data_IF_110606946219
#
_entry.id   IF_110606946219
#
_cell.length_a   1.000
_cell.length_b   1.000
_cell.length_c   1.000
_cell.angle_alpha   90.00
_cell.angle_beta   90.00
_cell.angle_gamma   90.00
#
_symmetry.space_group_name_H-M   'P 1'
#
loop_
_entity.id
_entity.type
_entity.pdbx_description
1 polymer ?
#
# COMPACT_ATOMS: atom_id res chain seq x y z
N UNK A 1 1.51 28.53 -19.29
CA UNK A 1 1.04 26.98 -18.68
C UNK A 1 2.18 26.54 -19.37
N UNK A 2 2.94 25.93 -20.62
CA UNK A 2 3.69 25.38 -21.35
C UNK A 2 4.82 25.04 -19.61
N UNK A 3 5.37 25.66 -19.16
CA UNK A 3 6.41 26.05 -18.71
C UNK A 3 6.26 25.62 -16.96
N UNK A 4 4.78 25.31 -16.82
CA UNK A 4 4.24 25.11 -15.87
C UNK A 4 3.99 23.58 -15.91
N UNK A 5 3.96 23.53 -16.69
CA UNK A 5 3.40 21.40 -17.28
C UNK A 5 5.04 20.67 -16.98
N UNK A 6 5.67 21.70 -17.33
CA UNK A 6 7.53 20.95 -17.75
C UNK A 6 7.55 21.24 -16.25
N UNK A 7 7.34 22.23 -15.27
CA UNK A 7 8.34 22.24 -13.95
C UNK A 7 7.23 21.05 -12.93
N UNK A 8 5.58 20.60 -13.29
CA UNK A 8 5.40 19.67 -12.64
C UNK A 8 5.44 18.22 -12.93
N UNK A 9 5.77 18.07 -14.44
CA UNK A 9 6.48 16.70 -14.72
C UNK A 9 7.77 16.55 -13.60
N UNK A 10 8.65 16.90 -13.84
CA UNK A 10 9.74 17.42 -12.83
C UNK A 10 9.51 17.32 -11.02
N UNK A 11 8.81 17.92 -10.83
CA UNK A 11 8.16 17.42 -9.96
C UNK A 11 7.71 15.87 -9.30
N UNK A 12 6.92 15.59 -10.60
CA UNK A 12 5.86 14.46 -11.05
C UNK A 12 6.94 12.92 -10.47
N UNK A 13 8.02 13.32 -11.40
CA UNK A 13 9.20 12.84 -11.37
C UNK A 13 9.94 12.29 -9.98
N UNK A 14 10.02 13.34 -9.56
CA UNK A 14 10.77 13.13 -7.85
C UNK A 14 9.76 12.89 -6.94
N UNK A 15 8.44 12.88 -7.18
CA UNK A 15 7.74 11.98 -6.06
C UNK A 15 7.46 10.52 -6.83
N UNK A 16 7.69 9.96 -7.76
CA UNK A 16 7.87 9.11 -8.23
C UNK A 16 8.77 8.17 -7.86
N UNK A 17 9.90 9.01 -8.11
CA UNK A 17 11.21 8.14 -7.35
C UNK A 17 11.24 7.89 -6.16
N UNK A 18 10.82 9.10 -5.10
CA UNK A 18 10.73 8.56 -3.77
C UNK A 18 9.81 7.73 -3.57
N UNK A 19 9.06 7.85 -4.14
CA UNK A 19 8.12 6.12 -4.33
C UNK A 19 8.46 5.02 -4.59
N UNK A 20 9.49 5.00 -5.80
CA UNK A 20 10.18 3.72 -6.08
C UNK A 20 11.18 3.47 -4.97
N UNK A 21 11.89 4.38 -3.99
CA UNK A 21 12.78 4.19 -3.49
C UNK A 21 12.25 3.35 -2.37
N UNK A 22 10.90 3.47 -1.99
CA UNK A 22 9.96 2.94 -1.07
C UNK A 22 9.37 1.62 -1.56
N UNK A 23 9.09 1.45 -2.51
CA UNK A 23 8.78 -0.14 -3.22
C UNK A 23 10.70 -1.03 -3.04
N UNK A 24 11.64 -0.28 -3.37
CA UNK A 24 12.87 -1.01 -3.66
C UNK A 24 13.34 -1.28 -2.12
N UNK A 25 12.96 -0.30 -1.05
CA UNK A 25 12.85 -0.29 0.47
C UNK A 25 11.90 -0.96 1.23
N UNK A 26 10.57 -0.98 0.22
CA UNK A 26 9.64 -2.39 1.18
C UNK A 26 9.98 -3.72 0.64
N UNK A 27 10.87 -4.14 -0.31
CA UNK A 27 11.78 -5.27 -0.40
C UNK A 27 12.42 -6.05 0.65
N UNK A 28 12.89 -4.85 1.52
CA UNK A 28 14.03 -5.24 2.69
C UNK A 28 12.76 -5.66 3.53
N UNK A 29 11.52 -4.75 3.91
CA UNK A 29 10.55 -5.17 4.82
C UNK A 29 10.11 -6.53 4.56
N UNK A 30 10.50 -7.00 3.30
CA UNK A 30 9.80 -8.30 2.68
C UNK A 30 11.24 -9.53 3.50
N UNK A 31 11.61 -9.04 3.44
CA UNK A 31 12.77 -9.64 4.12
C UNK A 31 13.14 -10.49 5.41
N UNK A 32 12.39 -9.09 5.88
CA UNK A 32 12.19 -9.44 7.67
C UNK A 32 11.67 -11.14 7.93
N UNK A 33 10.05 -11.03 7.13
CA UNK A 33 9.90 -12.54 8.09
C UNK A 33 10.63 -13.82 7.88
N UNK A 34 11.98 -13.76 6.77
CA UNK A 34 13.30 -14.61 6.38
C UNK A 34 14.09 -14.58 7.64
N UNK A 35 14.26 -13.17 8.01
CA UNK A 35 15.06 -13.49 9.16
C UNK A 35 14.27 -13.10 10.15
N UNK A 36 13.62 -13.71 10.83
CA UNK A 36 12.60 -14.23 11.77
C UNK A 36 12.14 -14.99 11.96
N UNK A 37 12.47 -16.24 11.12
CA UNK A 37 11.69 -17.26 11.00
C UNK A 37 12.44 -18.15 11.77
N UNK A 38 13.58 -18.24 12.23
CA UNK A 38 13.87 -19.63 13.44
C UNK A 38 14.14 -18.85 14.72
N UNK A 39 13.43 -17.40 15.04
CA UNK A 39 13.28 -16.60 16.75
C UNK A 39 11.92 -17.35 16.25
N UNK A 40 10.81 -17.13 15.50
CA UNK A 40 9.47 -17.36 15.99
C UNK A 40 9.47 -19.08 15.53
N UNK A 41 10.50 -19.94 15.01
CA UNK A 41 10.33 -21.42 15.24
C UNK A 41 10.48 -21.49 16.66
N UNK A 42 11.56 -20.99 17.14
CA UNK A 42 12.07 -20.98 18.46
C UNK A 42 11.15 -20.67 19.87
N UNK A 43 10.82 -19.92 19.46
CA UNK A 43 9.20 -19.52 20.23
C UNK A 43 8.59 -19.77 20.22
N UNK A 44 7.79 -20.41 19.06
CA UNK A 44 6.43 -21.63 18.79
C UNK A 44 7.18 -23.02 19.47
N UNK A 45 7.85 -23.53 19.55
CA UNK A 45 8.65 -25.08 20.24
C UNK A 45 8.64 -24.35 21.06
N UNK A 46 8.89 -23.44 21.77
CA UNK A 46 8.64 -23.18 23.60
C UNK A 46 7.85 -23.60 23.90
N UNK A 47 6.44 -23.06 23.51
CA UNK A 47 5.03 -23.41 24.06
C UNK A 47 4.70 -24.67 23.63
N UNK A 48 5.05 -25.09 22.22
CA UNK A 48 4.81 -26.59 21.81
C UNK A 48 5.17 -27.74 22.74
N UNK A 49 6.16 -27.45 23.09
CA UNK A 49 7.10 -28.57 23.81
C UNK A 49 6.53 -28.28 25.45
N UNK A 50 5.95 -27.03 25.89
CA UNK A 50 5.34 -26.83 27.03
C UNK A 50 3.89 -27.67 27.25
N UNK A 51 3.18 -27.11 26.34
CA UNK A 51 1.79 -27.48 26.44
C UNK A 51 1.88 -29.09 25.33
N UNK A 52 2.55 -29.87 25.20
CA UNK A 52 2.43 -31.30 24.83
C UNK A 52 2.81 -31.98 25.87
N UNK A 53 4.19 -31.60 26.51
CA UNK A 53 5.32 -32.41 27.33
C UNK A 53 5.10 -32.08 28.52
N UNK A 54 5.26 -30.81 29.18
CA UNK A 54 5.80 -30.31 30.38
C UNK A 54 3.72 -30.47 31.37
N UNK A 55 3.10 -29.81 30.72
CA UNK A 55 1.52 -29.49 30.92
C UNK A 55 1.11 -30.73 31.48
N UNK A 56 0.64 -32.19 30.70
CA UNK A 56 0.30 -33.51 31.63
C UNK A 56 0.65 -34.12 32.32
N UNK A 57 2.11 -33.39 32.88
CA UNK A 57 2.69 -34.32 33.81
C UNK A 57 2.10 -33.59 35.14
N UNK A 58 1.57 -31.97 34.96
CA UNK A 58 1.33 -31.27 36.39
C UNK A 58 0.43 -32.00 37.33
N UNK A 59 0.14 -31.65 38.68
CA UNK A 59 -1.20 -31.78 38.99
C UNK A 59 -2.19 -30.87 38.21
N UNK A 60 -3.72 -31.46 38.69
CA UNK A 60 -4.82 -30.72 38.25
C UNK A 60 -5.36 -29.38 38.56
N UNK A 61 -4.35 -28.62 39.47
CA UNK A 61 -4.55 -27.36 40.17
C UNK A 61 -3.42 -26.39 38.98
N UNK A 62 -2.12 -27.24 38.85
CA UNK A 62 -1.06 -26.54 38.32
C UNK A 62 -1.53 -26.52 36.67
N UNK A 63 -2.25 -27.03 36.35
CA UNK A 63 -2.91 -27.35 34.79
C UNK A 63 -3.48 -26.41 34.70
N UNK A 64 -4.52 -26.18 35.15
CA UNK A 64 -5.09 -24.59 35.21
C UNK A 64 -4.42 -23.41 34.92
N UNK A 65 -3.95 -23.05 36.19
CA UNK A 65 -2.61 -22.05 36.32
C UNK A 65 -2.10 -21.88 35.21
N UNK A 66 -1.24 -22.73 34.73
CA UNK A 66 -0.03 -22.72 33.81
C UNK A 66 -0.78 -22.93 32.42
N UNK A 67 -2.25 -23.95 32.08
CA UNK A 67 -3.24 -23.24 31.20
C UNK A 67 -3.69 -22.28 30.86
N UNK A 68 -3.96 -21.60 32.13
CA UNK A 68 -4.43 -19.65 31.74
C UNK A 68 -2.80 -19.25 31.21
N UNK A 69 -1.70 -19.19 31.96
CA UNK A 69 -0.65 -18.61 31.62
C UNK A 69 -0.38 -18.68 30.24
N UNK A 70 -0.29 -19.97 29.90
CA UNK A 70 -0.27 -20.06 28.27
C UNK A 70 -0.90 -19.28 27.12
N UNK A 71 -2.28 -19.45 27.90
CA UNK A 71 -3.36 -18.69 26.60
C UNK A 71 -3.42 -17.38 26.84
N UNK A 72 -2.77 -16.81 28.02
CA UNK A 72 -3.21 -14.96 27.69
C UNK A 72 -1.53 -14.59 27.40
N UNK A 73 -0.45 -15.81 27.70
CA UNK A 73 0.81 -14.85 26.74
C UNK A 73 1.00 -15.34 25.12
N UNK A 74 -0.14 -16.07 24.71
CA UNK A 74 -0.26 -16.50 23.59
C UNK A 74 -0.56 -15.55 22.38
N UNK A 75 -1.43 -14.64 22.81
CA UNK A 75 -2.20 -13.23 22.58
C UNK A 75 -1.43 -12.67 22.13
N UNK A 76 -0.61 -11.85 22.88
CA UNK A 76 0.43 -11.10 22.34
C UNK A 76 1.80 -11.59 21.32
N UNK A 77 1.88 -12.64 22.09
CA UNK A 77 2.68 -13.94 20.86
C UNK A 77 1.91 -13.68 19.55
N UNK A 78 1.23 -14.09 19.50
CA UNK A 78 0.34 -14.05 18.00
C UNK A 78 0.10 -12.55 17.24
N UNK A 79 -0.29 -11.90 18.21
CA UNK A 79 -0.08 -10.01 18.03
C UNK A 79 1.38 -9.42 17.75
N UNK A 80 2.43 -10.04 18.11
CA UNK A 80 4.10 -9.49 17.73
C UNK A 80 4.30 -9.89 16.65
N UNK A 81 3.68 -11.46 16.05
CA UNK A 81 4.10 -11.56 14.18
C UNK A 81 2.74 -10.56 13.55
N UNK A 82 1.65 -10.63 14.03
CA UNK A 82 0.82 -10.05 13.26
C UNK A 82 0.61 -8.46 12.56
N UNK A 83 1.19 -7.79 13.70
CA UNK A 83 0.83 -6.50 13.80
C UNK A 83 2.09 -6.20 12.34
N UNK A 84 3.29 -6.44 12.61
CA UNK A 84 4.63 -6.03 11.44
C UNK A 84 4.19 -6.43 9.95
N UNK A 85 3.08 -7.73 10.04
CA UNK A 85 2.52 -8.09 8.54
C UNK A 85 1.00 -7.09 8.22
N UNK A 86 0.68 -7.17 9.22
CA UNK A 86 -0.89 -6.51 9.08
C UNK A 86 -0.01 -4.80 8.43
N UNK A 87 0.94 -4.24 8.95
CA UNK A 87 1.49 -2.81 8.10
C UNK A 87 2.08 -2.67 7.11
N UNK A 88 2.32 -4.19 6.90
CA UNK A 88 3.42 -4.82 5.39
C UNK A 88 2.44 -4.49 4.53
N UNK A 89 0.73 -4.74 4.82
CA UNK A 89 -0.20 -4.65 4.20
C UNK A 89 -0.66 -3.72 3.58
N UNK A 90 -0.76 -2.98 4.97
CA UNK A 90 -0.66 -1.77 4.39
C UNK A 90 -0.10 -0.78 3.92
N UNK A 91 1.14 -0.66 3.89
CA UNK A 91 2.11 -0.30 2.72
C UNK A 91 1.73 -0.89 1.54
N UNK A 92 1.50 -2.03 0.96
CA UNK A 92 1.24 -2.46 -0.29
C UNK A 92 0.44 -1.81 -0.76
N UNK A 93 -0.65 -1.60 -0.03
CA UNK A 93 -2.07 -1.05 -0.23
C UNK A 93 -1.55 0.11 -0.45
N UNK A 94 -1.29 0.56 -0.05
CA UNK A 94 -0.75 2.78 0.10
C UNK A 94 -0.22 2.50 -1.51
N UNK A 95 1.12 1.26 -1.54
CA UNK A 95 1.46 1.63 -2.75
C UNK A 95 0.44 1.34 -3.88
N UNK A 96 -0.14 0.21 -4.10
CA UNK A 96 -0.83 0.07 -4.96
C UNK A 96 -1.90 1.07 -5.10
N UNK A 97 -2.51 2.16 -4.45
CA UNK A 97 -3.09 3.60 -4.58
C UNK A 97 -2.74 4.74 -4.48
N UNK A 98 -1.13 4.76 -4.81
CA UNK A 98 -0.44 5.86 -5.14
C UNK A 98 -0.35 5.82 -6.55
N UNK A 99 -0.51 4.63 -7.17
CA UNK A 99 0.01 4.35 -8.66
C UNK A 99 -1.26 3.65 -9.38
N UNK A 100 -2.61 3.56 -8.81
CA UNK A 100 -3.62 3.24 -9.34
C UNK A 100 -4.58 3.87 -8.83
N UNK A 101 -5.96 4.31 -10.18
CA UNK A 101 -7.16 5.23 -9.67
C UNK A 101 -8.28 4.80 -10.99
N UNK A 102 -9.31 4.78 -9.67
CA UNK A 102 -10.60 4.56 -10.72
C UNK A 102 -11.26 6.17 -11.40
N UNK A 103 -10.91 6.84 -10.60
CA UNK A 103 -11.15 8.08 -11.32
C UNK A 103 -10.34 9.18 -11.91
N UNK A 104 -10.59 9.38 -13.23
CA UNK A 104 -9.61 10.07 -14.19
C UNK A 104 -10.59 11.67 -14.49
N UNK A 105 -10.01 12.70 -14.32
CA UNK A 105 -10.71 13.97 -14.95
C UNK A 105 -11.13 13.58 -16.14
N UNK A 106 -12.45 14.09 -16.71
CA UNK A 106 -12.65 14.24 -18.30
C UNK A 106 -13.27 12.78 -18.55
N UNK A 107 -13.31 12.05 -17.40
CA UNK A 107 -14.06 10.40 -17.60
C UNK A 107 -15.20 10.19 -17.09
N UNK A 108 -16.77 9.34 -17.00
CA UNK A 108 -17.17 9.67 -16.50
C UNK A 108 -17.39 8.39 -14.97
N UNK A 109 -17.46 8.94 -14.15
CA UNK A 109 -17.97 8.40 -12.54
C UNK A 109 -18.03 7.43 -12.26
N UNK A 110 -19.02 6.81 -13.50
CA UNK A 110 -19.29 5.45 -13.79
C UNK A 110 -18.51 4.17 -14.22
N UNK A 111 -17.40 5.07 -14.94
CA UNK A 111 -16.18 4.14 -15.22
C UNK A 111 -15.34 3.41 -14.55
N UNK A 112 -15.53 2.13 -14.27
CA UNK A 112 -14.61 1.89 -12.86
C UNK A 112 -13.54 0.95 -12.85
N UNK A 113 -12.90 1.06 -14.51
CA UNK A 113 -11.42 0.77 -14.66
C UNK A 113 -10.66 1.40 -14.09
N UNK A 114 -9.37 0.28 -13.19
CA UNK A 114 -8.33 0.77 -12.51
C UNK A 114 -7.60 1.19 -13.79
N UNK A 115 -6.90 2.73 -13.44
CA UNK A 115 -6.27 2.84 -14.80
C UNK A 115 -4.58 3.29 -14.02
N UNK A 116 -3.43 3.45 -14.31
CA UNK A 116 -2.36 4.34 -13.98
C UNK A 116 -2.91 5.89 -13.57
N UNK A 117 -2.40 6.49 -12.61
CA UNK A 117 -2.31 7.75 -11.90
C UNK A 117 -1.60 8.71 -13.02
N UNK A 118 -0.71 7.96 -13.18
CA UNK A 118 0.20 8.58 -14.07
C UNK A 118 -0.35 8.75 -15.97
N UNK A 119 -1.16 9.47 -15.80
CA UNK A 119 -2.04 9.16 -17.74
C UNK A 119 -1.12 9.41 -18.59
N UNK A 120 -1.34 9.21 -19.98
CA UNK A 120 -0.91 9.38 -20.65
C UNK A 120 -0.96 11.27 -21.07
N UNK A 121 0.17 11.84 -21.68
CA UNK A 121 -0.25 13.40 -22.29
C UNK A 121 -0.77 13.53 -23.74
N UNK A 122 -1.22 13.89 -24.13
CA UNK A 122 -1.33 14.52 -25.68
C UNK A 122 -0.87 16.07 -25.90
N UNK A 123 -0.59 16.10 -27.21
CA UNK A 123 -0.35 17.54 -27.50
C UNK A 123 -2.16 18.58 -27.37
N UNK A 124 -1.81 19.06 -26.88
CA UNK A 124 -3.26 20.30 -26.53
C UNK A 124 -3.91 21.01 -27.76
N UNK A 125 -5.20 20.58 -27.86
CA UNK A 125 -5.88 20.90 -29.65
C UNK A 125 -6.49 22.69 -29.87
N UNK A 126 -6.42 23.19 -28.44
CA UNK A 126 -6.05 25.00 -28.32
C UNK A 126 -4.79 25.17 -28.70
N UNK A 127 -4.01 24.66 -28.58
CA UNK A 127 -2.31 25.51 -28.64
C UNK A 127 -2.27 25.17 -30.35
N UNK A 128 -2.18 24.11 -31.39
CA UNK A 128 -2.04 24.35 -32.82
C UNK A 128 -2.94 23.23 -33.22
N UNK A 129 -4.04 23.59 -33.76
CA UNK A 129 -5.16 23.04 -34.18
C UNK A 129 -4.74 22.04 -35.44
N UNK A 130 -4.00 22.97 -36.26
CA UNK A 130 -3.60 22.24 -37.76
C UNK A 130 -2.44 21.08 -37.70
N UNK A 131 -1.61 21.48 -36.28
CA UNK A 131 -0.47 20.39 -35.88
C UNK A 131 -1.12 19.21 -35.30
N UNK A 132 -1.81 19.62 -34.86
CA UNK A 132 -2.58 18.40 -33.46
C UNK A 132 -3.45 17.57 -34.72
N UNK A 133 -4.57 17.94 -36.08
CA UNK A 133 -4.73 17.21 -36.72
C UNK A 133 -3.51 16.15 -37.65
N UNK A 134 -2.54 16.95 -37.91
CA UNK A 134 -1.39 16.63 -39.21
C UNK A 134 -0.68 15.54 -37.69
N UNK A 135 -0.64 15.45 -36.48
CA UNK A 135 -0.19 14.26 -35.44
C UNK A 135 -1.42 13.39 -35.23
N UNK A 136 -2.68 14.05 -35.15
CA UNK A 136 -3.48 12.58 -35.47
C UNK A 136 -3.52 11.77 -36.91
N UNK A 137 -3.25 12.20 -38.10
CA UNK A 137 -2.74 11.72 -39.32
C UNK A 137 -1.62 10.77 -39.35
N UNK A 138 -0.26 11.19 -38.52
CA UNK A 138 0.48 10.39 -38.30
C UNK A 138 -0.24 9.19 -37.11
N UNK A 139 -0.50 9.83 -36.25
CA UNK A 139 -1.30 8.67 -35.23
C UNK A 139 -1.93 7.43 -35.95
N UNK A 140 -3.00 7.43 -36.54
CA UNK A 140 -3.63 6.50 -37.43
C UNK A 140 -2.90 6.00 -38.79
N UNK A 141 -1.41 6.28 -38.65
CA UNK A 141 -0.98 5.62 -40.11
C UNK A 141 -0.95 4.03 -39.79
N UNK A 142 -1.22 3.33 -40.57
CA UNK A 142 -1.31 1.28 -39.73
C UNK A 142 0.06 0.99 -39.36
N UNK A 143 1.14 1.53 -39.47
CA UNK A 143 2.26 1.16 -39.52
C UNK A 143 2.29 1.71 -37.60
N UNK A 144 1.72 2.79 -37.24
CA UNK A 144 1.52 3.40 -35.85
C UNK A 144 0.84 2.68 -34.77
N UNK A 145 -0.21 1.99 -35.35
CA UNK A 145 -1.61 1.40 -34.57
C UNK A 145 -0.80 0.34 -34.35
N UNK A 146 -0.24 -0.70 -35.22
CA UNK A 146 0.54 -1.73 -34.69
C UNK A 146 1.49 -2.10 -33.51
N UNK A 147 2.08 -1.21 -33.56
CA UNK A 147 3.16 -0.33 -32.22
C UNK A 147 2.68 -0.14 -30.67
N UNK A 148 1.56 -0.12 -30.40
CA UNK A 148 0.43 0.58 -28.98
C UNK A 148 -0.06 -0.83 -28.60
N UNK A 149 -0.11 -1.86 -29.51
CA UNK A 149 -0.71 -3.15 -29.22
C UNK A 149 0.26 -4.24 -29.39
N UNK A 150 0.69 -4.61 -28.15
CA UNK A 150 1.66 -5.39 -28.21
C UNK A 150 1.14 -7.28 -27.81
N UNK A 151 -0.25 -7.27 -28.19
CA UNK A 151 -0.60 -8.57 -28.19
C UNK A 151 -0.79 -9.45 -29.19
N UNK A 152 -1.40 -10.77 -29.62
CA UNK A 152 -1.15 -11.28 -30.93
C UNK A 152 -3.01 -10.73 -31.53
N UNK A 153 -2.98 -11.43 -32.55
CA UNK A 153 -4.43 -10.52 -33.26
C UNK A 153 -5.73 -11.28 -32.51
N UNK A 154 -5.39 -12.61 -31.92
CA UNK A 154 -6.54 -13.16 -31.18
C UNK A 154 -6.69 -12.55 -29.95
N UNK A 155 -5.73 -12.51 -29.22
CA UNK A 155 -5.78 -11.97 -27.79
C UNK A 155 -6.33 -10.87 -27.75
N UNK A 156 -5.77 -9.54 -28.72
CA UNK A 156 -6.40 -8.32 -29.02
C UNK A 156 -7.76 -7.52 -29.06
N UNK A 157 -8.32 -8.71 -30.07
CA UNK A 157 -9.51 -9.10 -30.55
C UNK A 157 -10.42 -8.69 -28.99
N UNK A 158 -10.16 -10.27 -28.68
CA UNK A 158 -11.27 -10.79 -27.23
C UNK A 158 -10.84 -9.28 -26.28
N UNK A 159 -9.82 -8.93 -25.96
CA UNK A 159 -9.72 -8.17 -24.73
C UNK A 159 -10.36 -6.70 -25.36
N UNK A 160 -10.04 -6.25 -26.42
CA UNK A 160 -10.54 -5.07 -26.36
C UNK A 160 -12.22 -4.99 -26.62
N UNK A 161 -12.56 -6.01 -27.37
CA UNK A 161 -13.94 -6.55 -27.65
C UNK A 161 -14.62 -6.05 -26.25
N UNK A 162 -14.23 -6.82 -25.31
CA UNK A 162 -14.93 -7.19 -24.00
C UNK A 162 -14.54 -5.83 -23.17
N UNK A 163 -13.93 -5.26 -23.20
CA UNK A 163 -13.62 -3.88 -22.82
C UNK A 163 -14.10 -2.93 -23.08
N UNK A 164 -14.84 -2.76 -24.43
CA UNK A 164 -15.25 -1.77 -25.41
C UNK A 164 -17.16 -2.07 -24.15
N UNK A 165 -17.19 -3.59 -24.99
CA UNK A 165 -18.76 -3.99 -24.37
C UNK A 165 -19.06 -3.57 -22.86
N UNK A 166 -17.98 -3.94 -22.07
CA UNK A 166 -18.20 -4.07 -20.64
C UNK A 166 -18.35 -2.58 -20.05
N UNK A 167 -17.82 -1.16 -20.91
CA UNK A 167 -17.67 0.21 -20.60
C UNK A 167 -18.66 0.57 -21.45
N UNK A 168 -19.54 0.24 -22.46
CA UNK A 168 -20.66 0.68 -22.96
C UNK A 168 -20.09 1.91 -24.09
N UNK A 169 -18.40 1.31 -24.40
CA UNK A 169 -17.62 2.22 -25.28
C UNK A 169 -17.02 3.68 -24.52
N UNK A 170 -17.51 4.00 -23.40
CA UNK A 170 -16.81 4.88 -22.42
C UNK A 170 -15.76 5.08 -22.10
N UNK A 171 -15.10 4.12 -22.55
CA UNK A 171 -13.68 4.15 -22.28
C UNK A 171 -13.06 4.99 -23.45
N UNK A 172 -14.01 4.96 -24.65
CA UNK A 172 -13.37 5.46 -25.73
C UNK A 172 -13.08 7.05 -25.73
N UNK A 173 -12.15 7.57 -25.68
CA UNK A 173 -12.05 9.34 -25.83
C UNK A 173 -13.29 9.73 -26.39
N UNK A 174 -14.00 10.93 -26.72
CA UNK A 174 -14.70 11.85 -27.37
C UNK A 174 -14.44 12.04 -28.41
N UNK A 175 -13.17 12.80 -28.13
CA UNK A 175 -12.45 13.33 -29.82
C UNK A 175 -11.88 12.45 -30.63
N UNK A 176 -12.12 10.76 -29.99
CA UNK A 176 -11.47 9.92 -30.79
C UNK A 176 -12.20 8.69 -30.83
N UNK A 177 -13.80 9.23 -30.88
CA UNK A 177 -14.84 8.38 -31.44
C UNK A 177 -14.83 8.17 -33.07
N UNK A 178 -15.42 7.05 -33.29
CA UNK A 178 -15.29 7.23 -34.93
C UNK A 178 -15.64 8.15 -35.87
N UNK A 179 -16.96 8.97 -35.45
CA UNK A 179 -17.14 10.06 -35.68
C UNK A 179 -17.02 11.30 -35.91
N UNK A 180 -16.09 11.68 -34.60
CA UNK A 180 -15.01 12.31 -34.51
C UNK A 180 -13.99 12.25 -35.43
N UNK A 181 -13.73 11.18 -35.55
CA UNK A 181 -12.21 11.38 -36.63
C UNK A 181 -12.51 11.23 -37.94
N UNK A 182 -13.96 10.96 -38.67
CA UNK A 182 -14.31 10.99 -39.60
C UNK A 182 -14.72 12.74 -39.92
N UNK A 183 -15.41 12.99 -39.12
CA UNK A 183 -15.78 14.43 -38.98
C UNK A 183 -14.70 15.53 -39.61
N UNK A 184 -13.28 15.02 -38.72
CA UNK A 184 -12.23 15.85 -38.65
C UNK A 184 -11.21 15.45 -40.14
N UNK A 185 -11.67 14.40 -40.96
CA UNK A 185 -10.94 13.87 -42.23
C UNK A 185 -9.79 13.46 -41.77
N UNK A 186 -9.48 12.67 -41.10
CA UNK A 186 -8.07 11.91 -40.38
C UNK A 186 -8.25 10.50 -40.94
N UNK A 187 -9.38 10.20 -40.65
CA UNK A 187 -9.81 8.50 -40.94
C UNK A 187 -10.43 8.52 -42.68
N UNK A 188 -9.57 7.28 -43.58
CA UNK A 188 -10.06 7.22 -44.83
C UNK A 188 -11.21 6.33 -44.79
N UNK A 189 -12.29 6.44 -45.96
CA UNK A 189 -13.24 5.88 -45.90
C UNK A 189 -13.26 3.88 -45.99
N UNK A 190 -12.18 3.52 -46.33
CA UNK A 190 -11.79 2.49 -46.58
C UNK A 190 -10.86 2.23 -44.78
N UNK A 191 -11.12 2.62 -44.09
CA UNK A 191 -10.18 2.57 -42.76
C UNK A 191 -11.13 1.56 -42.29
N UNK A 192 -10.45 0.51 -41.86
CA UNK A 192 -10.58 -0.79 -40.61
C UNK A 192 -11.52 -0.21 -38.98
N UNK A 193 -12.78 -0.05 -39.53
CA UNK A 193 -13.16 0.79 -37.94
C UNK A 193 -13.30 -0.29 -36.18
N UNK A 194 -13.01 -1.72 -36.49
CA UNK A 194 -12.88 -2.20 -35.41
C UNK A 194 -10.72 -1.98 -35.32
N UNK A 195 -10.43 -2.56 -35.96
CA UNK A 195 -8.69 -2.04 -35.67
C UNK A 195 -8.81 -0.08 -35.07
N UNK A 196 -9.43 0.50 -35.55
CA UNK A 196 -9.03 1.97 -35.02
C UNK A 196 -9.84 2.19 -33.69
N UNK A 197 -10.95 1.69 -33.81
CA UNK A 197 -11.84 1.17 -32.01
C UNK A 197 -11.02 0.83 -31.05
N UNK A 198 -10.38 -0.32 -31.56
CA UNK A 198 -9.18 -0.98 -30.46
C UNK A 198 -8.23 -0.25 -30.25
N UNK A 199 -7.68 0.51 -31.13
CA UNK A 199 -6.76 1.54 -30.99
C UNK A 199 -7.34 2.94 -30.21
N UNK A 200 -8.56 3.31 -29.94
CA UNK A 200 -8.86 4.54 -29.68
C UNK A 200 -8.91 3.71 -28.16
N UNK A 201 -9.21 2.71 -27.75
CA UNK A 201 -9.47 2.07 -26.39
C UNK A 201 -8.07 1.76 -25.99
N UNK A 202 -7.04 1.44 -26.50
CA UNK A 202 -5.63 1.63 -25.82
C UNK A 202 -5.61 3.33 -25.07
N UNK A 203 -5.46 3.94 -26.52
CA UNK A 203 -5.84 5.53 -25.48
C UNK A 203 -6.84 5.74 -24.06
N UNK A 204 -8.11 5.38 -24.41
CA UNK A 204 -8.90 4.96 -23.51
C UNK A 204 -8.54 4.91 -22.18
N UNK A 205 -7.99 3.42 -22.18
CA UNK A 205 -7.10 2.80 -21.02
C UNK A 205 -5.86 3.15 -19.99
N UNK A 206 -4.96 3.45 -21.07
CA UNK A 206 -4.20 4.94 -20.93
C UNK A 206 -4.75 6.15 -20.48
N UNK A 207 -5.79 6.33 -20.13
CA UNK A 207 -6.49 7.62 -19.71
C UNK A 207 -6.10 8.85 -20.80
N UNK A 208 -5.71 8.72 -21.89
CA UNK A 208 -5.22 9.59 -22.69
C UNK A 208 -6.33 10.26 -22.94
N UNK A 209 -6.14 11.87 -22.91
CA UNK A 209 -7.71 12.89 -23.31
C UNK A 209 -6.39 13.78 -23.91
N UNK A 210 -7.69 14.25 -25.18
CA UNK A 210 -6.92 15.56 -25.80
C UNK A 210 -7.66 16.98 -25.19
N UNK A 211 -7.29 16.76 -23.79
CA UNK A 211 -7.69 18.30 -22.85
C UNK A 211 -6.74 19.66 -23.44
N UNK A 212 -7.45 20.38 -23.57
CA UNK A 212 -7.07 21.93 -23.19
C UNK A 212 -6.10 22.35 -22.70
N UNK A 213 -4.88 23.18 -22.81
CA UNK A 213 -3.97 23.54 -22.10
C UNK A 213 -4.64 24.15 -20.62
N UNK A 214 -5.44 24.49 -20.79
CA UNK A 214 -6.18 25.34 -19.10
C UNK A 214 -6.37 23.63 -18.39
N UNK A 215 -7.27 22.72 -18.84
CA UNK A 215 -7.61 21.56 -18.31
C UNK A 215 -6.64 20.72 -18.29
N UNK A 216 -5.50 20.77 -18.59
CA UNK A 216 -4.39 20.27 -18.72
C UNK A 216 -3.34 20.57 -17.39
N UNK A 217 -3.29 21.75 -17.75
CA UNK A 217 -2.58 22.44 -16.60
C UNK A 217 -3.55 22.44 -14.86
N UNK A 218 -4.46 22.10 -14.84
CA UNK A 218 -5.95 21.92 -14.16
C UNK A 218 -5.67 20.61 -13.15
N UNK A 219 -5.90 19.71 -14.23
CA UNK A 219 -5.50 18.26 -14.08
C UNK A 219 -3.75 17.44 -13.43
N UNK A 220 -3.31 18.42 -14.10
CA UNK A 220 -1.59 17.99 -13.47
C UNK A 220 -1.83 18.89 -11.91
N UNK A 221 -2.00 20.12 -11.63
CA UNK A 221 -2.56 20.27 -9.91
C UNK A 221 -2.77 19.40 -9.33
N UNK A 222 -4.25 18.78 -9.45
CA UNK A 222 -5.05 17.92 -8.92
C UNK A 222 -4.56 16.94 -8.84
N UNK A 223 -3.41 16.35 -9.75
CA UNK A 223 -2.46 15.41 -9.85
C UNK A 223 -1.41 15.52 -8.69
N UNK A 224 -0.93 16.48 -8.65
CA UNK A 224 0.39 16.84 -7.57
C UNK A 224 -0.21 16.41 -6.50
N UNK A 225 -1.54 17.48 -6.32
CA UNK A 225 -2.13 17.43 -4.84
C UNK A 225 -2.31 16.08 -4.17
N UNK A 226 -2.96 14.90 -5.17
CA UNK A 226 -2.80 14.20 -5.39
C UNK A 226 -1.81 12.63 -4.67
N UNK A 227 -0.63 13.07 -5.36
CA UNK A 227 -0.01 12.11 -5.32
C UNK A 227 1.19 12.60 -3.80
N UNK A 228 0.90 14.23 -3.55
CA UNK A 228 1.92 14.42 -2.09
C UNK A 228 0.76 13.86 -0.53
N UNK A 229 -0.59 13.76 -1.50
CA UNK A 229 -1.20 13.15 -0.16
C UNK A 229 -0.82 11.70 0.08
N UNK A 230 -1.03 10.90 -1.06
CA UNK A 230 -0.87 9.59 -0.59
C UNK A 230 0.76 9.17 -0.52
N UNK A 231 1.89 10.23 -1.44
CA UNK A 231 2.75 10.17 -0.37
C UNK A 231 3.77 10.26 0.91
N UNK A 232 2.91 11.27 1.54
CA UNK A 232 2.68 11.98 2.67
C UNK A 232 2.61 10.80 3.86
N UNK A 233 1.26 9.77 3.61
CA UNK A 233 0.43 8.51 4.25
C UNK A 233 1.58 7.61 3.87
N UNK A 234 1.84 7.39 2.71
CA UNK A 234 3.05 6.24 2.27
C UNK A 234 4.46 6.22 3.53
N UNK A 235 4.87 7.38 3.33
CA UNK A 235 6.38 7.36 4.33
C UNK A 235 6.14 7.24 5.85
N UNK A 236 4.99 7.46 6.29
CA UNK A 236 4.29 7.59 7.72
C UNK A 236 4.09 6.20 7.97
N UNK A 237 3.33 5.48 7.28
CA UNK A 237 3.34 4.39 7.31
C UNK A 237 4.20 3.23 6.93
N UNK A 238 5.43 3.66 6.23
CA UNK A 238 6.16 2.88 5.96
C UNK A 238 7.81 2.76 7.18
N UNK A 239 7.65 4.20 7.86
CA UNK A 239 8.47 4.55 9.06
C UNK A 239 8.00 3.61 9.99
N UNK A 240 6.61 3.87 10.06
CA UNK A 240 5.82 3.21 11.40
C UNK A 240 6.13 1.60 11.25
N UNK A 241 6.15 0.86 10.02
CA UNK A 241 6.07 -0.35 9.70
C UNK A 241 7.61 -0.41 10.61
N UNK A 242 8.20 0.06 9.69
CA UNK A 242 9.84 -0.55 10.23
C UNK A 242 10.07 -0.35 11.79
N UNK A 243 9.45 0.51 12.08
CA UNK A 243 9.91 0.43 13.64
C UNK A 243 9.53 -0.16 14.41
N UNK A 244 8.17 -0.59 14.05
CA UNK A 244 7.36 -2.25 14.33
C UNK A 244 8.20 -3.51 14.29
N UNK A 245 8.70 -3.42 13.06
CA UNK A 245 9.50 -4.38 12.96
C UNK A 245 10.69 -4.55 13.49
N UNK A 246 11.54 -3.81 13.89
CA UNK A 246 12.57 -2.90 14.72
C UNK A 246 12.42 -3.75 15.66
N UNK A 247 11.47 -3.17 16.70
CA UNK A 247 10.83 -3.34 18.22
C UNK A 247 10.86 -4.82 18.09
N UNK A 248 10.14 -5.64 17.70
CA UNK A 248 9.71 -6.71 17.75
C UNK A 248 11.04 -7.78 17.33
N UNK A 249 11.53 -7.41 16.56
CA UNK A 249 13.42 -7.89 16.61
C UNK A 249 13.55 -8.05 17.53
N UNK A 250 14.00 -6.30 17.84
CA UNK A 250 14.72 -6.03 19.49
C UNK A 250 14.33 -6.91 20.38
N UNK A 251 13.14 -7.24 20.73
CA UNK A 251 12.95 -7.96 21.66
C UNK A 251 12.74 -9.58 21.24
N UNK A 252 12.20 -9.72 20.19
CA UNK A 252 12.63 -11.30 20.31
C UNK A 252 14.53 -11.72 20.28
N UNK A 253 15.55 -10.40 19.92
CA UNK A 253 16.70 -11.24 20.01
C UNK A 253 16.97 -11.33 21.60
N UNK A 254 16.40 -10.31 21.96
CA UNK A 254 17.05 -10.16 23.52
C UNK A 254 16.34 -11.29 24.58
N UNK A 255 15.30 -12.31 24.32
CA UNK A 255 14.19 -13.00 25.22
C UNK A 255 15.21 -14.47 24.44
N UNK A 256 15.80 -14.90 23.40
CA UNK A 256 16.40 -16.32 23.25
C UNK A 256 17.52 -16.52 23.93
N UNK A 257 18.17 -15.94 23.79
CA UNK A 257 19.57 -16.08 25.09
C UNK A 257 19.27 -16.66 26.48
N UNK A 258 18.02 -15.45 27.23
CA UNK A 258 17.64 -16.20 27.96
C UNK A 258 16.83 -17.47 28.42
N UNK A 259 16.27 -17.52 27.04
CA UNK A 259 15.23 -18.84 27.20
C UNK A 259 15.84 -20.41 26.68
N UNK A 260 17.29 -20.01 26.72
CA UNK A 260 18.15 -21.07 26.14
C UNK A 260 18.93 -21.90 27.98
N UNK A 261 19.01 -20.56 28.58
CA UNK A 261 19.45 -20.88 29.54
C UNK A 261 18.56 -22.22 30.89
N UNK A 262 18.81 -23.09 31.51
CA UNK A 262 17.92 -23.84 31.91
C UNK A 262 17.40 -23.75 33.29
N UNK A 263 18.11 -22.85 33.66
CA UNK A 263 18.21 -22.45 35.41
C UNK A 263 16.64 -20.76 35.52
N UNK A 264 16.46 -20.20 34.58
CA UNK A 264 15.95 -19.48 34.40
C UNK A 264 14.05 -19.92 33.76
N UNK A 265 13.34 -19.83 34.44
CA UNK A 265 12.23 -19.91 34.34
C UNK A 265 11.08 -19.52 32.83
N UNK A 266 11.12 -20.06 32.04
CA UNK A 266 11.30 -20.46 30.69
C UNK A 266 9.78 -19.10 30.62
N UNK A 267 8.47 -19.28 31.10
CA UNK A 267 7.73 -18.74 30.90
C UNK A 267 7.61 -17.18 32.11
N UNK A 268 8.01 -17.24 32.93
CA UNK A 268 8.73 -15.89 33.22
C UNK A 268 9.33 -14.76 32.60
N UNK A 269 10.26 -15.64 31.87
CA UNK A 269 10.99 -14.64 30.94
C UNK A 269 9.92 -13.94 29.75
N UNK A 270 9.41 -15.11 29.45
CA UNK A 270 8.43 -14.43 27.78
C UNK A 270 7.34 -13.98 28.87
N UNK A 271 6.60 -13.90 29.50
CA UNK A 271 5.98 -13.12 30.01
C UNK A 271 6.41 -11.41 30.36
N UNK A 272 7.46 -11.23 31.27
CA UNK A 272 8.28 -10.21 31.15
C UNK A 272 8.37 -9.59 29.74
N UNK A 273 9.21 -10.49 28.98
CA UNK A 273 9.46 -9.75 27.31
C UNK A 273 8.04 -8.82 26.69
N UNK A 274 7.38 -10.09 26.67
CA UNK A 274 5.59 -9.94 26.38
C UNK A 274 4.73 -8.54 26.73
N UNK A 275 5.13 -8.24 28.32
CA UNK A 275 4.36 -7.13 28.65
C UNK A 275 5.73 -5.95 28.16
N UNK A 276 6.91 -6.15 28.17
CA UNK A 276 7.66 -4.82 27.56
C UNK A 276 7.51 -4.60 26.07
N UNK A 277 7.30 -5.77 25.22
CA UNK A 277 6.65 -5.66 23.94
C UNK A 277 5.66 -4.77 24.35
N UNK A 278 4.53 -5.02 24.17
CA UNK A 278 3.16 -4.53 24.46
C UNK A 278 2.86 -3.30 24.73
N UNK A 279 3.90 -2.53 26.32
CA UNK A 279 3.91 -1.55 26.73
C UNK A 279 4.07 -0.22 25.66
N UNK A 280 5.89 -0.90 24.83
CA UNK A 280 5.99 0.26 23.83
C UNK A 280 5.94 -0.24 22.80
N UNK A 281 4.55 -0.86 22.03
CA UNK A 281 4.27 -1.06 21.07
C UNK A 281 3.59 0.32 20.32
N UNK A 282 2.69 0.94 21.38
CA UNK A 282 2.01 2.47 20.64
C UNK A 282 2.77 3.55 21.34
N UNK A 283 3.59 4.00 22.23
CA UNK A 283 4.65 4.62 22.16
C UNK A 283 5.79 4.24 20.86
N UNK A 284 6.21 3.47 20.44
CA UNK A 284 6.81 3.06 18.99
C UNK A 284 5.92 3.84 17.97
N UNK A 285 5.23 3.53 17.63
CA UNK A 285 4.36 3.77 16.69
C UNK A 285 3.54 5.27 16.43
N UNK A 286 3.66 5.50 17.63
CA UNK A 286 3.63 7.21 17.09
C UNK A 286 4.84 8.16 17.06
N UNK A 287 6.21 7.44 17.54
CA UNK A 287 7.36 8.09 17.38
C UNK A 287 7.30 8.96 15.98
N UNK A 288 6.86 8.70 14.78
CA UNK A 288 7.08 9.73 13.30
C UNK A 288 6.39 10.91 13.91
N UNK A 289 5.14 10.85 14.20
CA UNK A 289 3.90 11.75 14.16
C UNK A 289 4.87 12.56 15.57
N UNK A 290 4.99 12.30 16.81
CA UNK A 290 5.77 12.38 17.59
C UNK A 290 7.12 13.76 17.05
N UNK A 291 8.20 13.15 16.06
CA UNK A 291 9.47 13.48 15.74
C UNK A 291 8.60 14.56 14.76
N UNK A 292 7.88 14.89 13.68
CA UNK A 292 7.27 15.90 13.32
C UNK A 292 6.56 17.07 13.76
N UNK A 293 5.82 16.57 15.00
CA UNK A 293 5.06 17.81 15.71
C UNK A 293 6.03 18.16 16.99
N UNK A 294 7.41 17.88 17.10
CA UNK A 294 8.28 18.39 18.34
C UNK A 294 8.50 19.31 18.06
N UNK A 295 8.52 19.91 16.78
CA UNK A 295 9.20 21.91 17.00
C UNK A 295 7.99 22.66 16.95
N UNK A 296 6.48 22.39 17.43
CA UNK A 296 5.71 22.66 18.13
C UNK A 296 5.48 23.55 19.36
N UNK A 297 5.31 24.29 19.21
CA UNK A 297 5.50 25.28 20.68
C UNK A 297 3.84 25.11 21.06
N UNK A 298 2.70 24.77 20.87
CA UNK A 298 1.93 24.71 21.26
C UNK A 298 1.84 23.01 21.48
N UNK A 299 0.96 22.40 22.07
CA UNK A 299 0.54 21.29 22.28
C UNK A 299 -0.79 21.40 22.18
N UNK A 300 -0.56 21.05 20.44
CA UNK A 300 -2.09 21.77 19.60
C UNK A 300 -2.69 20.30 19.52
N UNK A 301 -4.15 20.19 20.12
CA UNK A 301 -5.32 19.38 19.95
C UNK A 301 -5.29 18.44 19.11
N UNK A 302 -4.95 17.06 19.50
CA UNK A 302 -4.40 16.27 18.39
C UNK A 302 -5.18 16.06 17.36
N UNK A 303 -6.61 16.64 17.47
CA UNK A 303 -8.10 16.55 16.84
C UNK A 303 -7.41 16.84 15.24
N UNK A 304 -6.86 18.14 14.77
CA UNK A 304 -6.11 18.29 14.09
C UNK A 304 -5.44 17.62 13.19
N UNK A 305 -4.96 16.14 13.36
CA UNK A 305 -3.78 15.68 12.72
C UNK A 305 -4.74 14.57 11.97
N UNK A 306 -4.47 14.43 10.84
CA UNK A 306 -5.13 13.75 9.86
C UNK A 306 -5.37 12.06 10.25
N UNK A 307 -7.13 11.66 10.20
CA UNK A 307 -7.38 10.47 10.40
C UNK A 307 -6.85 9.38 9.61
N UNK A 308 -6.10 9.63 8.90
CA UNK A 308 -5.46 8.15 7.23
C UNK A 308 -4.10 8.30 8.24
N UNK A 309 -3.71 9.34 8.61
CA UNK A 309 -2.21 8.96 9.29
C UNK A 309 -2.16 8.16 10.34
N UNK A 310 -3.09 8.60 11.33
CA UNK A 310 -3.56 7.83 12.78
C UNK A 310 -3.83 6.44 12.19
N UNK A 311 -4.19 6.23 11.22
CA UNK A 311 -5.85 4.92 11.05
C UNK A 311 -5.19 3.22 11.15
N UNK A 312 -3.16 3.17 11.23
CA UNK A 312 -2.95 2.00 12.04
C UNK A 312 -3.16 2.13 13.27
N UNK A 313 -2.57 3.30 13.88
CA UNK A 313 -2.90 3.13 15.79
C UNK A 313 -4.23 2.87 16.08
N UNK A 314 -5.21 3.53 15.39
CA UNK A 314 -6.57 3.64 15.84
C UNK A 314 -7.32 2.17 15.36
N UNK A 315 -6.79 1.73 14.66
CA UNK A 315 -7.19 0.25 14.72
C UNK A 315 -5.99 -0.63 15.31
N UNK A 316 -4.66 -0.36 15.51
CA UNK A 316 -4.58 -0.90 16.93
C UNK A 316 -4.73 -1.24 18.26
N UNK A 317 -4.89 0.33 18.30
CA UNK A 317 -5.11 0.85 19.98
C UNK A 317 -6.47 -0.41 20.17
N UNK A 318 -7.70 -1.23 19.55
CA UNK A 318 -8.43 -2.08 19.98
C UNK A 318 -7.63 -3.30 20.06
N UNK A 319 -6.64 -3.79 19.83
CA UNK A 319 -5.94 -5.22 19.82
C UNK A 319 -5.48 -4.87 21.17
N UNK A 320 -4.32 -3.94 21.10
CA UNK A 320 -3.03 -3.50 22.29
C UNK A 320 -3.61 -3.18 23.83
N UNK A 321 -4.23 -2.69 23.79
CA UNK A 321 -5.32 -2.56 25.29
C UNK A 321 -5.29 -3.90 26.23
N UNK A 322 -5.73 -5.27 24.96
CA UNK A 322 -5.91 -6.49 25.73
C UNK A 322 -4.72 -6.86 25.87
N UNK A 323 -3.41 -6.88 25.09
CA UNK A 323 -2.10 -7.17 25.03
C UNK A 323 -1.62 -6.90 26.25
N UNK A 324 -1.47 -6.01 26.99
CA UNK A 324 -1.04 -5.12 27.62
C UNK A 324 -1.90 -6.11 29.08
N UNK A 325 -2.60 -6.15 29.41
CA UNK A 325 -3.82 -6.86 30.47
C UNK A 325 -3.45 -8.07 30.18
N UNK A 326 -3.46 -9.00 29.25
CA UNK A 326 -3.14 -10.55 29.21
C UNK A 326 -1.29 -10.60 29.41
N UNK A 327 -0.77 -9.67 28.69
CA UNK A 327 1.03 -9.87 29.13
C UNK A 327 1.06 -9.33 30.89
N UNK A 328 0.31 -8.52 31.33
CA UNK A 328 0.23 -8.59 32.66
C UNK A 328 -0.34 -9.77 33.40
N UNK A 329 -1.14 -10.15 33.25
CA UNK A 329 -1.96 -11.39 33.72
C UNK A 329 -1.25 -12.78 33.73
N UNK A 330 -0.26 -12.65 32.34
CA UNK A 330 0.49 -14.28 32.14
C UNK A 330 1.53 -13.60 33.12
N UNK A 331 2.26 -12.35 33.35
CA UNK A 331 3.54 -12.17 34.26
C UNK A 331 2.85 -12.49 35.95
N UNK A 332 1.92 -12.20 36.06
CA UNK A 332 1.44 -12.54 37.06
C UNK A 332 0.98 -13.97 37.56
N UNK A 333 0.68 -14.83 36.53
CA UNK A 333 0.13 -16.08 36.77
C UNK A 333 1.89 -17.03 36.41
N UNK A 334 2.57 -16.37 35.89
CA UNK A 334 3.60 -16.97 35.91
C UNK A 334 4.36 -16.99 37.01
N UNK A 335 4.45 -15.69 38.20
CA UNK A 335 5.02 -15.82 38.94
C UNK A 335 4.71 -16.76 39.88
N UNK A 336 3.38 -16.59 40.09
CA UNK A 336 2.15 -17.57 41.06
C UNK A 336 2.69 -19.09 40.88
N UNK A 337 3.34 -19.47 39.55
CA UNK A 337 3.41 -21.05 38.84
C UNK A 337 4.76 -20.86 39.25
N UNK A 338 6.43 -19.96 39.56
CA UNK A 338 7.36 -20.38 39.99
C UNK A 338 7.74 -20.06 41.21
N UNK A 339 6.74 -18.84 41.94
CA UNK A 339 7.12 -19.05 43.85
C UNK A 339 6.25 -20.14 44.32
#
# INVERSE_FOLDING_TARGET
>A
MRAFLQRTEVRLSTLHRIAVAFVSGAGLLLLFPLLLKDEFATLLRVYIDFVVGKLPLLSANEQLVAGLMVATLAYPFVLSAMIPIYALYLVLKDIVHFYYTIYTPGYPATLLTPSFALSGITFPPDDAPELKKQIYAAQYDPNAVNFMIPFSAEKRELYFDDTIANTNGEIIPRTRQWQSLNDMGIISGDADRRMIEHFNTAFGLARTLDRNLVEEVASAEASLVRHVLYLRRLVLRYVKTLLMVIWTTIVSFAVIPFLQQEKLPTFLILSISFTIWSLFVMPIMKLPINWIYRHRADNADSKHIDRQLNMLERHMTKFWIPAILLSLAGLLLSLVFYL
#
